data_IF_218042701693
#
_entry.id   IF_218042701693
#
_cell.length_a   1.000
_cell.length_b   1.000
_cell.length_c   1.000
_cell.angle_alpha   90.00
_cell.angle_beta   90.00
_cell.angle_gamma   90.00
#
_symmetry.space_group_name_H-M   'P 1'
#
loop_
_entity.id
_entity.type
_entity.pdbx_description
1 polymer ?
#
# COMPACT_ATOMS: atom_id res chain seq x y z
N UNK A 1 3.59 12.94 -5.80
CA UNK A 1 3.96 14.15 -6.99
C UNK A 1 4.29 13.18 -8.04
N UNK A 2 5.19 11.89 -8.06
CA UNK A 2 5.89 11.66 -9.11
C UNK A 2 4.95 10.91 -9.99
N UNK A 3 3.87 10.17 -9.65
CA UNK A 3 2.82 9.22 -10.18
C UNK A 3 2.16 10.53 -11.16
N UNK A 4 1.76 11.58 -10.97
CA UNK A 4 0.76 12.89 -11.46
C UNK A 4 2.30 13.03 -12.56
N UNK A 5 3.27 13.60 -12.25
CA UNK A 5 4.52 13.70 -13.65
C UNK A 5 4.37 12.32 -14.37
N UNK A 6 4.52 11.26 -14.16
CA UNK A 6 4.56 10.02 -14.61
C UNK A 6 3.37 10.43 -15.88
N UNK A 7 2.10 9.92 -15.44
CA UNK A 7 1.24 10.52 -16.33
C UNK A 7 1.15 11.23 -17.09
N UNK A 8 1.62 12.67 -16.79
CA UNK A 8 2.02 13.50 -17.78
C UNK A 8 3.11 13.35 -19.05
N UNK A 9 4.38 13.01 -18.71
CA UNK A 9 4.53 11.96 -19.34
C UNK A 9 4.06 11.05 -20.85
N UNK A 10 3.86 10.24 -20.15
CA UNK A 10 2.98 9.02 -21.23
C UNK A 10 1.76 9.94 -21.89
N UNK A 11 1.32 11.07 -21.54
CA UNK A 11 0.52 11.41 -22.07
C UNK A 11 0.90 12.25 -22.78
N UNK A 12 1.89 13.37 -22.61
CA UNK A 12 2.71 14.39 -23.39
C UNK A 12 3.35 13.52 -24.65
N UNK A 13 3.95 12.05 -24.14
CA UNK A 13 4.90 11.36 -25.61
C UNK A 13 3.57 10.49 -26.46
N UNK A 14 2.76 10.30 -25.59
CA UNK A 14 1.48 8.99 -26.84
C UNK A 14 0.88 10.19 -27.64
N UNK A 15 0.53 11.24 -26.80
CA UNK A 15 -0.68 12.10 -27.73
C UNK A 15 0.32 12.95 -28.76
N UNK A 16 1.40 13.66 -27.71
CA UNK A 16 2.36 14.54 -28.50
C UNK A 16 3.46 13.61 -29.79
N UNK A 17 3.61 12.75 -29.88
CA UNK A 17 4.01 11.96 -31.18
C UNK A 17 3.47 11.72 -32.12
N UNK A 18 1.85 11.75 -31.82
CA UNK A 18 0.21 11.35 -32.75
C UNK A 18 -0.06 12.25 -33.47
N UNK A 19 0.21 13.91 -32.58
CA UNK A 19 0.11 15.36 -32.74
C UNK A 19 1.20 15.67 -33.51
N UNK A 20 2.60 15.78 -33.87
CA UNK A 20 3.69 15.57 -34.54
C UNK A 20 3.95 14.87 -35.67
N UNK A 21 3.36 13.46 -35.81
CA UNK A 21 3.16 13.19 -37.06
C UNK A 21 1.67 13.62 -37.78
N UNK A 22 1.09 14.57 -37.50
CA UNK A 22 0.49 14.88 -38.25
C UNK A 22 -1.79 14.21 -37.79
N UNK A 23 -1.26 13.50 -36.49
CA UNK A 23 -2.43 12.98 -36.14
C UNK A 23 -3.80 14.00 -36.09
N UNK A 24 -5.30 13.48 -36.64
CA UNK A 24 -6.01 14.62 -36.54
C UNK A 24 -6.55 13.68 -34.83
N UNK A 25 -7.02 14.43 -33.84
CA UNK A 25 -7.48 14.18 -32.42
C UNK A 25 -9.04 14.03 -32.17
N UNK A 26 -9.45 14.81 -33.08
CA UNK A 26 -10.62 14.31 -33.50
C UNK A 26 -11.21 12.88 -33.54
N UNK A 27 -10.76 11.99 -34.40
CA UNK A 27 -10.97 10.74 -34.24
C UNK A 27 -11.26 10.11 -33.21
N UNK A 28 -10.16 10.11 -32.61
CA UNK A 28 -9.59 9.82 -31.31
C UNK A 28 -10.89 10.61 -30.10
N UNK A 29 -11.22 11.41 -30.31
CA UNK A 29 -12.10 11.84 -29.01
C UNK A 29 -13.73 11.82 -29.51
N UNK A 30 -14.37 11.40 -30.90
CA UNK A 30 -15.14 10.81 -31.11
C UNK A 30 -15.25 9.25 -30.45
N UNK A 31 -14.54 8.72 -30.91
CA UNK A 31 -14.35 7.27 -30.50
C UNK A 31 -14.40 7.03 -29.02
N UNK A 32 -13.50 7.79 -27.99
CA UNK A 32 -13.14 7.65 -26.76
C UNK A 32 -14.42 7.19 -26.27
N UNK A 33 -15.79 7.97 -25.81
CA UNK A 33 -16.69 7.87 -24.86
C UNK A 33 -17.18 6.16 -25.71
N UNK A 34 -17.10 5.56 -26.47
CA UNK A 34 -17.86 4.44 -26.92
C UNK A 34 -17.14 3.52 -26.32
N UNK A 35 -15.47 3.99 -27.04
CA UNK A 35 -14.40 2.71 -26.89
C UNK A 35 -13.95 2.70 -25.17
N UNK A 36 -14.16 3.75 -24.24
CA UNK A 36 -14.40 3.94 -22.51
C UNK A 36 -15.50 3.05 -22.34
N UNK A 37 -16.58 3.53 -22.68
CA UNK A 37 -17.95 2.72 -21.92
C UNK A 37 -17.83 0.88 -22.49
N UNK A 38 -17.37 0.63 -23.24
CA UNK A 38 -17.27 -1.10 -23.91
C UNK A 38 -15.64 -1.51 -22.96
N UNK A 39 -15.20 -0.81 -23.06
CA UNK A 39 -13.53 -1.31 -22.15
C UNK A 39 -13.20 -1.22 -20.63
N UNK A 40 -13.83 0.20 -20.46
CA UNK A 40 -14.03 0.26 -19.14
C UNK A 40 -15.17 -0.16 -18.31
N UNK A 41 -16.21 -0.17 -19.02
CA UNK A 41 -17.15 -1.12 -18.67
C UNK A 41 -17.59 -2.49 -18.49
N UNK A 42 -16.58 -3.21 -19.83
CA UNK A 42 -16.59 -4.42 -19.57
C UNK A 42 -15.14 -4.94 -18.38
N UNK A 43 -14.44 -3.84 -18.01
CA UNK A 43 -13.06 -4.18 -17.12
C UNK A 43 -14.21 -4.49 -15.65
N UNK A 44 -14.70 -2.85 -15.22
CA UNK A 44 -15.63 -3.19 -14.25
C UNK A 44 -16.65 -4.13 -14.14
N UNK A 45 -17.29 -4.53 -15.04
CA UNK A 45 -18.12 -6.11 -15.05
C UNK A 45 -17.22 -7.12 -14.98
N UNK A 46 -16.48 -7.51 -15.31
CA UNK A 46 -15.00 -8.75 -15.19
C UNK A 46 -14.71 -8.31 -13.72
N UNK A 47 -14.39 -7.31 -13.39
CA UNK A 47 -13.63 -7.28 -11.72
C UNK A 47 -14.59 -7.23 -11.24
N UNK A 48 -16.04 -7.03 -10.95
CA UNK A 48 -16.74 -7.27 -10.26
C UNK A 48 -17.17 -8.86 -9.99
N UNK A 49 -17.39 -9.48 -10.90
CA UNK A 49 -17.36 -11.03 -11.26
C UNK A 49 -16.51 -12.04 -10.93
N UNK A 50 -15.67 -11.27 -10.67
CA UNK A 50 -14.06 -11.59 -10.04
C UNK A 50 -13.56 -11.86 -8.73
N UNK A 51 -14.47 -10.81 -8.06
CA UNK A 51 -13.94 -10.39 -6.83
C UNK A 51 -15.11 -10.47 -5.56
N UNK A 52 -14.97 -10.36 -4.23
CA UNK A 52 -15.82 -10.32 -3.03
C UNK A 52 -16.09 -8.70 -3.53
N UNK A 53 -17.43 -8.39 -3.07
CA UNK A 53 -17.46 -7.03 -2.78
C UNK A 53 -16.38 -6.35 -1.43
N UNK A 54 -16.18 -6.86 -0.69
CA UNK A 54 -14.95 -6.47 -0.06
C UNK A 54 -13.91 -5.80 -0.78
N UNK A 55 -13.46 -6.80 -1.87
CA UNK A 55 -11.76 -6.47 -2.04
C UNK A 55 -11.97 -5.26 -3.55
N UNK A 56 -13.41 -5.11 -4.04
CA UNK A 56 -13.82 -4.50 -4.95
C UNK A 56 -13.75 -3.19 -3.93
N UNK A 57 -14.11 -3.18 -2.96
CA UNK A 57 -14.12 -1.34 -2.04
C UNK A 57 -13.05 -1.18 -1.58
N UNK A 58 -12.30 -2.41 -1.70
CA UNK A 58 -10.39 -2.11 -0.90
C UNK A 58 -10.15 -1.80 -2.19
N UNK A 59 -10.26 -2.09 -3.07
CA UNK A 59 -9.02 -1.59 -4.36
C UNK A 59 -9.88 -0.47 -4.78
N UNK A 60 -10.95 0.04 -4.63
CA UNK A 60 -11.20 1.58 -4.94
C UNK A 60 -10.42 2.49 -3.84
N UNK A 61 -10.62 2.28 -2.56
CA UNK A 61 -9.84 2.73 -1.73
C UNK A 61 -8.08 2.91 -2.11
N UNK A 62 -7.71 1.43 -2.49
CA UNK A 62 -6.06 1.21 -2.80
C UNK A 62 -5.65 1.86 -4.16
N UNK A 63 -6.42 2.40 -4.94
CA UNK A 63 -6.63 3.49 -5.78
C UNK A 63 -6.02 4.56 -5.25
N UNK A 64 -6.62 5.08 -4.39
CA UNK A 64 -6.42 6.40 -3.78
C UNK A 64 -4.77 6.15 -2.83
N UNK A 65 -4.75 5.11 -2.29
CA UNK A 65 -3.92 4.94 -1.32
C UNK A 65 -2.40 4.85 -2.51
N UNK A 66 -2.43 4.46 -3.50
CA UNK A 66 -1.47 4.52 -4.67
C UNK A 66 -0.86 5.85 -4.83
N UNK A 67 -1.88 6.89 -5.02
CA UNK A 67 -1.63 8.56 -5.45
C UNK A 67 -1.27 9.02 -4.05
N UNK A 68 -1.59 8.35 -2.76
CA UNK A 68 -1.17 8.89 -1.30
C UNK A 68 -0.08 8.51 -0.83
N UNK A 69 0.84 7.21 -1.64
CA UNK A 69 1.68 6.77 -0.64
C UNK A 69 1.46 6.14 0.50
N UNK A 70 3.01 5.60 1.08
CA UNK A 70 3.11 4.98 2.47
C UNK A 70 2.48 6.17 3.65
N UNK A 71 1.64 5.55 4.37
CA UNK A 71 1.19 6.23 6.03
C UNK A 71 3.41 6.15 6.61
N UNK A 72 3.76 5.64 6.52
CA UNK A 72 4.89 5.75 7.08
C UNK A 72 6.11 6.57 6.60
N UNK A 73 6.55 7.51 7.34
CA UNK A 73 7.30 8.59 6.71
C UNK A 73 8.71 8.32 7.74
N UNK A 74 10.18 8.58 7.10
CA UNK A 74 11.35 8.57 7.79
C UNK A 74 11.33 8.51 9.33
N UNK A 75 10.84 9.70 9.82
CA UNK A 75 10.49 9.84 11.24
C UNK A 75 9.97 9.17 12.07
N UNK A 76 8.75 8.72 11.69
CA UNK A 76 7.78 7.45 12.22
C UNK A 76 8.37 6.37 12.81
N UNK A 77 9.45 6.06 11.99
CA UNK A 77 10.20 4.83 12.56
C UNK A 77 11.51 4.86 13.78
N UNK A 78 11.74 6.26 13.51
CA UNK A 78 12.60 6.81 15.27
C UNK A 78 11.37 6.74 16.36
N UNK A 79 10.52 7.15 16.20
CA UNK A 79 9.34 7.36 17.14
C UNK A 79 8.79 6.01 17.54
N UNK A 80 8.69 5.06 16.22
CA UNK A 80 8.28 3.42 17.04
C UNK A 80 9.20 3.05 17.86
N UNK A 81 10.76 2.93 17.38
CA UNK A 81 11.68 2.56 18.30
C UNK A 81 11.49 3.08 19.50
N UNK A 82 11.49 4.05 19.61
CA UNK A 82 11.47 4.93 21.05
C UNK A 82 10.27 4.41 22.12
N UNK A 83 9.32 4.15 21.00
CA UNK A 83 7.82 3.95 21.68
C UNK A 83 7.65 2.52 22.07
N UNK A 84 8.66 1.57 21.56
CA UNK A 84 8.69 0.48 21.95
C UNK A 84 9.75 0.06 22.91
N UNK A 85 11.01 0.89 23.22
CA UNK A 85 11.73 1.54 24.23
C UNK A 85 11.16 1.61 25.52
N UNK A 86 9.94 2.29 25.16
CA UNK A 86 9.76 2.94 26.57
C UNK A 86 8.27 1.72 27.11
N UNK A 87 7.69 1.33 26.04
CA UNK A 87 6.65 -0.12 26.58
C UNK A 87 7.69 -1.19 27.05
N UNK A 88 8.78 -1.74 26.60
CA UNK A 88 9.03 -2.88 27.35
C UNK A 88 10.56 -1.98 28.43
N UNK A 89 10.99 -0.97 28.98
CA UNK A 89 11.06 -0.47 29.61
C UNK A 89 10.29 -0.78 30.90
N UNK A 90 8.68 0.40 30.56
CA UNK A 90 7.76 0.00 32.09
C UNK A 90 7.40 -1.41 32.09
N UNK A 91 7.42 -2.04 30.94
CA UNK A 91 7.38 -3.78 31.03
C UNK A 91 8.70 -4.21 31.97
N UNK A 92 9.60 -3.84 31.54
CA UNK A 92 10.94 -4.41 32.54
C UNK A 92 10.61 -4.08 33.81
N UNK A 93 10.43 -2.83 34.62
CA UNK A 93 10.37 -1.92 35.82
C UNK A 93 8.70 -2.66 36.58
N UNK A 94 8.04 -2.53 35.66
CA UNK A 94 6.83 -2.40 36.30
C UNK A 94 5.88 -3.79 35.89
N UNK A 95 6.45 -4.83 35.35
CA UNK A 95 5.89 -6.15 35.77
C UNK A 95 4.36 -5.92 33.93
N UNK A 96 3.44 -7.19 34.38
CA UNK A 96 2.49 -7.01 34.05
C UNK A 96 1.71 -5.93 34.43
N UNK A 97 1.48 -5.46 35.25
CA UNK A 97 0.40 -4.37 36.27
C UNK A 97 1.15 -3.15 35.60
N UNK A 98 2.07 -3.16 35.54
CA UNK A 98 2.73 -1.74 34.95
C UNK A 98 2.08 -1.38 32.97
N UNK A 99 1.90 -2.57 33.05
CA UNK A 99 1.87 -2.21 31.34
C UNK A 99 0.78 -2.45 30.89
N UNK A 100 -0.62 -3.39 31.71
CA UNK A 100 -1.93 -3.23 31.11
C UNK A 100 -2.83 -1.90 30.90
N UNK A 101 -2.48 -0.84 32.08
CA UNK A 101 -3.22 0.10 32.37
C UNK A 101 -2.82 0.78 30.28
N UNK A 102 -1.50 0.61 29.87
CA UNK A 102 -1.24 0.87 28.18
C UNK A 102 -1.44 0.20 26.96
N UNK A 103 -2.00 -1.00 27.77
CA UNK A 103 -2.53 -2.16 26.82
C UNK A 103 -3.99 -2.05 26.41
N UNK A 104 -4.73 -1.54 27.28
CA UNK A 104 -6.32 -1.69 27.22
C UNK A 104 -6.56 -0.41 26.88
N UNK A 105 -6.09 0.73 26.97
CA UNK A 105 -6.14 2.20 26.69
C UNK A 105 -5.28 2.82 25.95
N UNK A 106 -4.86 2.26 24.53
CA UNK A 106 -3.82 2.61 23.91
C UNK A 106 -3.67 4.36 23.91
N UNK A 107 -4.68 4.59 23.35
CA UNK A 107 -5.21 6.21 23.10
C UNK A 107 -5.24 7.53 24.02
N UNK A 108 -5.16 6.69 25.66
CA UNK A 108 -5.38 7.71 27.07
C UNK A 108 -3.78 7.53 27.61
N UNK A 109 -3.10 6.16 26.97
CA UNK A 109 -1.33 6.17 27.31
C UNK A 109 -0.49 7.48 27.16
N UNK A 110 0.05 7.74 27.91
CA UNK A 110 1.17 8.70 27.50
C UNK A 110 2.66 8.28 26.59
N UNK A 111 2.65 6.43 26.75
CA UNK A 111 3.43 6.28 25.92
C UNK A 111 2.93 6.16 24.52
N UNK A 112 2.17 6.07 24.25
CA UNK A 112 1.50 6.36 23.12
C UNK A 112 0.48 7.63 22.26
N UNK A 113 -0.06 8.38 23.55
CA UNK A 113 -0.32 9.67 22.76
C UNK A 113 0.54 10.67 21.97
N UNK A 114 1.89 10.60 22.75
CA UNK A 114 2.82 11.71 21.93
C UNK A 114 3.08 11.16 20.55
N UNK A 115 2.35 10.39 20.32
CA UNK A 115 3.00 9.76 18.65
C UNK A 115 1.85 9.37 17.87
N UNK A 116 0.57 9.88 17.18
CA UNK A 116 -0.71 10.12 16.94
C UNK A 116 -0.59 9.57 15.37
N UNK A 117 0.61 9.35 15.19
CA UNK A 117 0.61 8.84 13.83
C UNK A 117 0.47 6.91 13.60
N UNK A 118 1.42 7.09 14.70
CA UNK A 118 1.62 5.53 15.37
C UNK A 118 0.12 5.10 15.79
N UNK A 119 -0.45 5.85 16.54
CA UNK A 119 -1.87 5.43 17.27
C UNK A 119 -3.34 5.88 15.72
N UNK A 120 -2.92 6.24 14.67
CA UNK A 120 -3.69 6.10 13.25
C UNK A 120 -3.84 4.58 12.86
N UNK A 121 -2.39 3.68 12.96
CA UNK A 121 -2.37 2.80 12.55
C UNK A 121 -3.35 1.42 13.56
N UNK A 122 -4.43 1.51 13.66
CA UNK A 122 -5.06 0.68 14.93
C UNK A 122 -4.15 -0.98 14.76
N UNK A 123 -3.83 -1.38 13.41
CA UNK A 123 -3.26 -2.77 13.40
C UNK A 123 -2.18 -3.05 14.11
N UNK A 124 -1.08 -2.23 13.76
CA UNK A 124 0.07 -1.92 14.32
C UNK A 124 -0.34 -1.79 15.51
N UNK A 125 -0.80 -1.42 16.36
CA UNK A 125 -1.30 -1.16 17.77
C UNK A 125 -2.05 -2.32 18.58
N UNK A 126 -2.95 -2.84 18.09
CA UNK A 126 -3.37 -3.67 18.06
C UNK A 126 -2.66 -5.17 18.31
N UNK A 127 -1.92 -5.28 17.25
CA UNK A 127 -0.44 -5.86 17.10
C UNK A 127 0.55 -5.91 18.17
N UNK A 128 0.65 -4.58 18.16
CA UNK A 128 2.23 -4.76 19.86
C UNK A 128 1.37 -4.82 20.75
N UNK A 129 -0.04 -4.60 21.36
CA UNK A 129 -0.40 -4.52 22.57
C UNK A 129 -0.80 -6.26 22.81
N UNK A 130 -1.03 -6.92 21.75
CA UNK A 130 -1.38 -8.29 21.94
C UNK A 130 -0.72 -8.98 22.09
N UNK A 131 0.50 -8.98 21.34
CA UNK A 131 1.67 -9.52 21.86
C UNK A 131 2.56 -9.43 23.06
N UNK A 132 2.55 -7.88 23.63
CA UNK A 132 3.00 -7.83 24.53
C UNK A 132 2.09 -8.07 26.00
N UNK A 133 0.56 -8.30 25.93
CA UNK A 133 -0.39 -8.64 26.67
C UNK A 133 -0.31 -10.45 26.78
N UNK A 134 0.43 -10.85 25.79
CA UNK A 134 0.76 -12.75 25.86
C UNK A 134 1.76 -12.49 26.36
N UNK A 135 2.99 -11.60 26.24
CA UNK A 135 3.95 -11.84 27.47
C UNK A 135 3.82 -11.63 28.88
N UNK A 136 2.96 -10.92 29.60
CA UNK A 136 2.51 -10.96 30.79
C UNK A 136 1.83 -12.22 30.90
N UNK A 137 0.89 -12.90 30.59
CA UNK A 137 0.51 -14.43 30.66
C UNK A 137 1.12 -15.53 30.67
N UNK A 138 2.84 -15.36 31.18
CA UNK A 138 4.03 -16.28 30.75
C UNK A 138 4.04 -17.12 29.73
N UNK A 139 3.62 -16.60 28.25
CA UNK A 139 3.60 -17.14 27.32
C UNK A 139 5.34 -17.54 26.81
N UNK A 140 5.76 -18.66 27.61
CA UNK A 140 7.38 -18.60 27.89
C UNK A 140 8.35 -19.15 26.94
N UNK A 141 8.17 -19.01 25.31
CA UNK A 141 8.46 -20.04 24.12
C UNK A 141 8.82 -18.35 23.48
N UNK A 142 10.21 -18.15 23.32
CA UNK A 142 10.60 -17.13 22.07
C UNK A 142 10.12 -17.65 20.95
N UNK A 143 10.35 -18.87 20.47
CA UNK A 143 10.13 -19.33 19.29
C UNK A 143 8.97 -18.97 18.96
N UNK A 144 7.77 -19.61 19.93
CA UNK A 144 6.48 -19.73 19.11
C UNK A 144 5.76 -18.45 19.42
N UNK A 145 6.07 -17.06 19.67
CA UNK A 145 6.06 -15.88 20.18
C UNK A 145 6.43 -15.43 18.60
N UNK A 146 7.81 -16.07 18.15
CA UNK A 146 8.43 -15.38 16.78
C UNK A 146 7.80 -16.12 15.36
N UNK A 147 7.10 -17.16 15.66
CA UNK A 147 6.11 -18.01 14.91
C UNK A 147 4.76 -17.26 14.55
N UNK A 148 4.34 -17.24 15.79
CA UNK A 148 2.30 -16.68 15.93
C UNK A 148 2.73 -15.25 15.03
N UNK A 149 4.03 -14.37 15.57
CA UNK A 149 4.03 -12.77 15.03
C UNK A 149 4.33 -13.25 13.20
N UNK A 150 5.17 -13.94 12.88
CA UNK A 150 5.19 -13.91 11.54
C UNK A 150 4.35 -14.59 10.93
N UNK A 151 3.16 -15.01 11.43
CA UNK A 151 2.19 -15.86 10.61
C UNK A 151 1.37 -14.91 10.95
N UNK A 152 1.03 -14.15 11.94
CA UNK A 152 0.19 -13.13 11.76
C UNK A 152 0.48 -11.91 10.55
N UNK A 153 1.90 -11.52 10.52
CA UNK A 153 2.07 -10.64 9.48
C UNK A 153 2.08 -10.95 8.34
N UNK A 154 2.28 -12.55 7.83
CA UNK A 154 1.84 -12.97 6.41
C UNK A 154 0.44 -12.93 6.14
N UNK A 155 -0.44 -13.38 7.38
CA UNK A 155 -1.73 -12.97 7.06
C UNK A 155 -2.12 -11.68 6.97
N UNK A 156 -1.92 -10.75 7.49
CA UNK A 156 -2.48 -9.30 7.45
C UNK A 156 -2.12 -8.66 5.99
N UNK A 157 -0.30 -9.08 5.92
CA UNK A 157 -0.22 -8.74 4.24
C UNK A 157 -0.52 -9.26 3.06
N UNK A 158 -1.13 -10.77 3.20
CA UNK A 158 -1.94 -11.40 2.22
C UNK A 158 -3.18 -10.47 2.05
N UNK A 159 -3.72 -10.30 3.37
CA UNK A 159 -5.39 -9.93 3.21
C UNK A 159 -5.92 -8.46 2.75
N UNK A 160 -4.13 -7.78 2.73
CA UNK A 160 -4.16 -5.92 2.03
C UNK A 160 -3.33 -6.36 0.94
N UNK A 161 -2.93 -7.42 0.17
CA UNK A 161 -2.44 -7.67 -1.22
C UNK A 161 -3.23 -7.86 -2.10
N UNK A 162 -4.61 -8.76 -1.45
CA UNK A 162 -5.39 -8.93 -2.30
C UNK A 162 -6.28 -7.42 -3.25
N UNK A 163 -6.52 -6.80 -3.05
CA UNK A 163 -6.99 -5.85 -3.64
C UNK A 163 -6.26 -5.39 -4.61
N UNK A 164 -4.80 -5.30 -4.35
CA UNK A 164 -3.62 -4.92 -5.15
C UNK A 164 -3.72 -5.78 -6.55
N UNK A 165 -3.24 -7.27 -6.33
CA UNK A 165 -3.42 -8.36 -6.95
C UNK A 165 -4.36 -8.49 -8.20
N UNK A 166 -6.37 -7.98 -7.53
CA UNK A 166 -7.32 -7.48 -8.61
C UNK A 166 -7.20 -6.59 -8.81
N UNK A 167 -6.50 -5.57 -8.83
CA UNK A 167 -5.71 -5.01 -9.84
C UNK A 167 -5.18 -4.99 -11.05
N UNK A 168 -4.28 -5.75 -10.51
CA UNK A 168 -3.52 -6.48 -11.29
C UNK A 168 -4.01 -7.61 -12.62
N UNK A 169 -4.72 -7.96 -11.87
CA UNK A 169 -5.55 -9.05 -12.77
C UNK A 169 -6.30 -7.99 -14.02
N UNK A 170 -7.26 -7.07 -13.39
CA UNK A 170 -8.07 -6.49 -14.50
C UNK A 170 -6.77 -5.79 -15.52
N UNK A 171 -5.82 -5.57 -15.31
CA UNK A 171 -4.63 -4.54 -15.75
C UNK A 171 -4.68 -5.47 -17.38
N UNK A 172 -3.62 -7.04 -16.84
CA UNK A 172 -3.76 -7.37 -17.78
C UNK A 172 -5.01 -8.00 -19.04
N UNK A 173 -6.29 -7.68 -17.95
CA UNK A 173 -7.10 -8.22 -19.22
C UNK A 173 -7.64 -6.91 -19.84
N UNK A 174 -7.20 -5.80 -20.11
CA UNK A 174 -7.66 -4.70 -20.25
C UNK A 174 -6.94 -5.12 -21.82
N UNK A 175 -6.21 -5.00 -22.29
CA UNK A 175 -5.82 -5.30 -23.71
C UNK A 175 -6.51 -6.20 -24.45
N UNK A 176 -6.85 -7.24 -24.20
CA UNK A 176 -7.89 -8.53 -24.35
C UNK A 176 -9.37 -7.72 -24.31
N UNK A 177 -9.67 -7.18 -23.44
CA UNK A 177 -10.60 -6.41 -23.49
C UNK A 177 -11.17 -5.31 -25.00
N UNK A 178 -10.00 -4.47 -25.09
CA UNK A 178 -9.52 -3.82 -26.31
C UNK A 178 -9.73 -4.06 -27.38
N UNK A 179 -9.74 -5.85 -27.56
CA UNK A 179 -9.45 -6.68 -28.90
C UNK A 179 -11.06 -6.60 -29.13
N UNK A 180 -11.94 -7.01 -28.12
CA UNK A 180 -13.52 -7.30 -27.84
C UNK A 180 -14.34 -6.24 -28.48
N UNK A 181 -13.44 -4.92 -28.30
CA UNK A 181 -13.89 -3.60 -28.68
C UNK A 181 -13.76 -3.33 -29.84
N UNK A 182 -12.38 -3.47 -30.44
CA UNK A 182 -11.90 -3.40 -32.08
C UNK A 182 -12.72 -4.51 -32.86
N UNK A 183 -13.12 -5.74 -32.17
CA UNK A 183 -13.76 -6.74 -33.34
C UNK A 183 -15.26 -6.24 -33.22
N UNK A 184 -16.03 -5.49 -32.28
CA UNK A 184 -17.13 -4.79 -32.38
C UNK A 184 -17.03 -3.95 -33.79
N UNK A 185 -16.17 -2.68 -33.48
CA UNK A 185 -15.92 -1.73 -34.58
C UNK A 185 -16.20 -2.37 -36.14
N UNK A 186 -14.92 -2.76 -36.33
CA UNK A 186 -14.98 -4.15 -37.30
C UNK A 186 -16.33 -4.49 -37.75
N UNK A 187 -17.21 -5.57 -36.89
CA UNK A 187 -18.32 -5.65 -37.16
C UNK A 187 -19.68 -4.63 -37.81
N UNK A 188 -19.34 -3.72 -36.85
CA UNK A 188 -19.80 -2.48 -37.31
C UNK A 188 -19.57 -1.91 -38.89
N UNK A 189 -18.08 -1.95 -39.25
CA UNK A 189 -18.09 -1.21 -40.64
C UNK A 189 -18.44 -2.19 -41.38
N UNK A 190 -17.84 -4.00 -41.38
CA UNK A 190 -18.62 -4.46 -42.52
C UNK A 190 -20.10 -4.43 -42.92
N UNK A 191 -21.06 -4.12 -41.51
CA UNK A 191 -22.53 -3.96 -41.88
C UNK A 191 -22.84 -2.97 -42.80
N UNK A 192 -21.73 -1.73 -42.80
CA UNK A 192 -21.77 -0.55 -43.85
C UNK A 192 -20.39 -0.73 -44.93
N UNK A 193 -20.56 -1.95 -45.66
CA UNK A 193 -19.41 -1.88 -46.44
C UNK A 193 -19.88 -1.76 -48.07
N UNK A 194 -20.86 -0.97 -48.12
CA UNK A 194 -21.56 -0.26 -49.10
C UNK A 194 -21.74 1.71 -49.14
N UNK A 195 -20.90 1.95 -47.85
CA UNK A 195 -20.58 3.38 -47.84
C UNK A 195 -19.87 3.81 -49.01
N UNK A 196 -19.07 5.01 -48.84
CA UNK A 196 -18.13 4.99 -49.46
C UNK A 196 -16.94 5.17 -48.55
N UNK A 197 -15.38 5.37 -49.09
CA UNK A 197 -14.27 4.83 -48.60
C UNK A 197 -13.98 5.82 -47.58
N UNK A 198 -14.94 6.95 -47.31
CA UNK A 198 -14.19 8.02 -46.34
C UNK A 198 -14.80 8.07 -45.49
N UNK A 199 -15.77 7.46 -44.84
CA UNK A 199 -16.86 7.20 -44.14
C UNK A 199 -16.45 5.43 -43.66
N UNK A 200 -16.22 4.44 -44.35
CA UNK A 200 -15.62 3.49 -43.96
C UNK A 200 -14.22 3.42 -43.95
N UNK A 201 -13.56 4.44 -44.12
CA UNK A 201 -11.80 4.94 -43.83
C UNK A 201 -12.33 5.08 -41.87
N UNK A 202 -13.13 6.14 -41.43
CA UNK A 202 -13.51 6.66 -40.35
C UNK A 202 -13.87 5.34 -39.28
N UNK A 203 -14.83 5.01 -39.82
CA UNK A 203 -15.13 3.67 -39.11
C UNK A 203 -13.92 2.36 -38.84
N UNK A 204 -13.53 2.25 -39.51
CA UNK A 204 -11.91 1.45 -39.22
C UNK A 204 -11.30 2.70 -37.99
N UNK A 205 -11.21 3.69 -38.23
CA UNK A 205 -10.04 4.43 -37.66
C UNK A 205 -10.48 4.07 -35.96
N UNK A 206 -12.24 4.33 -35.82
CA UNK A 206 -12.90 4.05 -34.83
C UNK A 206 -12.42 2.89 -33.79
N UNK A 207 -12.85 1.88 -34.33
CA UNK A 207 -12.57 0.77 -34.18
C UNK A 207 -11.02 0.41 -33.80
N UNK A 208 -10.19 0.68 -34.64
CA UNK A 208 -8.63 1.12 -33.67
C UNK A 208 -8.00 1.46 -32.76
N UNK A 209 -9.11 2.35 -32.30
CA UNK A 209 -8.85 3.02 -31.34
C UNK A 209 -9.27 2.31 -29.57
N UNK A 210 -10.02 1.60 -29.95
CA UNK A 210 -10.82 0.08 -28.88
C UNK A 210 -9.27 -0.51 -28.94
N UNK A 211 -8.46 -1.09 -29.28
CA UNK A 211 -7.10 -1.94 -28.74
C UNK A 211 -6.18 -0.86 -28.53
N UNK A 212 -6.33 0.35 -29.43
CA UNK A 212 -4.73 1.03 -28.22
C UNK A 212 -5.45 1.50 -27.25
N UNK A 213 -6.68 2.09 -26.87
CA UNK A 213 -7.30 2.19 -25.26
C UNK A 213 -6.87 1.07 -24.64
N UNK A 214 -7.15 -0.49 -24.71
CA UNK A 214 -7.11 -1.16 -24.28
C UNK A 214 -5.69 -1.41 -23.41
N UNK A 215 -4.78 -1.14 -24.77
CA UNK A 215 -3.09 -1.62 -24.40
C UNK A 215 -3.04 0.00 -23.30
N UNK A 216 -3.10 0.70 -23.89
CA UNK A 216 -2.59 2.12 -22.54
C UNK A 216 -3.68 2.51 -21.56
N UNK A 217 -4.57 1.93 -20.77
CA UNK A 217 -5.45 1.74 -20.11
C UNK A 217 -4.65 0.31 -19.42
N UNK A 218 -4.48 -0.31 -19.76
CA UNK A 218 -3.49 -1.69 -19.05
C UNK A 218 -2.41 -1.22 -18.77
N UNK A 219 -1.19 -0.57 -19.30
CA UNK A 219 0.27 -0.60 -19.22
C UNK A 219 0.70 0.63 -18.62
N UNK A 220 -0.20 1.35 -19.26
CA UNK A 220 0.11 2.98 -18.51
C UNK A 220 -0.54 3.60 -17.53
N UNK A 221 -1.49 2.61 -16.69
CA UNK A 221 -2.54 3.27 -16.07
C UNK A 221 -2.75 2.08 -15.00
N UNK A 222 -3.74 1.57 -14.94
CA UNK A 222 -3.86 0.58 -14.37
C UNK A 222 -2.79 -0.30 -13.26
N UNK A 223 -2.29 -1.18 -14.26
CA UNK A 223 -0.86 -1.89 -14.19
C UNK A 223 0.30 -0.84 -13.45
N UNK A 224 0.62 0.36 -13.40
CA UNK A 224 1.21 1.27 -12.91
C UNK A 224 1.26 1.58 -11.44
N UNK A 225 -0.67 1.64 -11.83
CA UNK A 225 -1.05 1.86 -10.37
C UNK A 225 -0.82 0.57 -9.20
N UNK A 226 -1.58 -0.30 -10.02
CA UNK A 226 -1.28 -1.78 -8.98
C UNK A 226 -0.30 -1.81 -8.84
N UNK A 227 1.44 -1.88 -9.39
CA UNK A 227 2.69 -2.27 -8.58
C UNK A 227 2.81 -1.22 -7.76
N UNK A 228 2.36 0.19 -7.87
CA UNK A 228 2.81 1.18 -6.68
C UNK A 228 2.11 1.09 -5.20
N UNK A 229 0.67 0.25 -5.74
CA UNK A 229 -0.14 0.12 -3.86
C UNK A 229 0.59 -1.10 -3.78
N UNK A 230 0.84 -2.63 -4.33
CA UNK A 230 1.86 -3.08 -4.24
C UNK A 230 3.32 -2.59 -3.18
N UNK A 231 4.19 -1.68 -3.65
CA UNK A 231 4.91 -1.08 -3.07
C UNK A 231 4.63 -0.20 -1.71
N UNK A 232 3.67 0.23 -1.85
CA UNK A 232 3.20 0.91 -0.68
C UNK A 232 2.63 0.43 0.31
N UNK A 233 1.53 -1.17 0.01
CA UNK A 233 1.45 -2.66 1.03
C UNK A 233 2.79 -3.04 1.74
N UNK A 234 3.65 -3.05 0.69
CA UNK A 234 5.32 -3.45 1.19
C UNK A 234 5.78 -3.27 2.01
N UNK A 235 5.72 -1.20 2.24
CA UNK A 235 6.47 -0.57 3.18
C UNK A 235 5.53 -0.05 4.47
N UNK A 236 4.36 -0.60 4.18
CA UNK A 236 3.41 -0.15 4.93
C UNK A 236 3.52 -1.37 6.20
N UNK A 237 4.19 -2.67 5.65
CA UNK A 237 4.26 -4.09 6.20
C UNK A 237 5.69 -4.07 7.20
N UNK A 238 6.71 -3.47 6.97
CA UNK A 238 7.87 -3.32 7.57
C UNK A 238 7.83 -2.81 8.95
N UNK A 239 7.13 -1.86 9.66
CA UNK A 239 7.16 -1.73 10.89
C UNK A 239 6.62 -3.26 11.60
N UNK A 240 5.96 -3.64 11.21
CA UNK A 240 5.24 -5.15 11.69
C UNK A 240 6.92 -5.67 12.29
N UNK A 241 7.40 -5.90 10.93
CA UNK A 241 8.45 -6.86 11.24
C UNK A 241 9.95 -6.18 12.40
N UNK A 242 9.69 -4.69 12.30
CA UNK A 242 10.64 -3.79 13.66
C UNK A 242 10.25 -4.50 14.83
N UNK A 243 8.89 -4.12 15.13
CA UNK A 243 8.07 -4.50 16.20
C UNK A 243 8.57 -6.33 17.12
N UNK A 244 8.24 -7.15 15.94
CA UNK A 244 8.12 -8.29 15.97
C UNK A 244 9.86 -8.90 16.54
N UNK A 245 11.15 -7.91 15.88
CA UNK A 245 12.37 -8.10 16.19
C UNK A 245 12.40 -7.62 17.53
N UNK A 246 12.00 -6.55 17.78
CA UNK A 246 12.12 -5.46 19.26
C UNK A 246 11.88 -6.62 20.24
N UNK A 247 10.36 -7.27 20.10
CA UNK A 247 9.51 -8.08 21.46
C UNK A 247 9.81 -9.53 21.31
N UNK A 248 10.34 -9.91 20.31
CA UNK A 248 11.21 -11.20 20.30
C UNK A 248 12.84 -10.96 20.63
N UNK A 249 13.57 -10.02 20.42
CA UNK A 249 14.76 -9.90 21.10
C UNK A 249 14.29 -9.46 22.87
N UNK A 250 13.88 -8.91 23.25
CA UNK A 250 13.25 -8.84 24.56
C UNK A 250 12.87 -10.55 25.22
N UNK A 251 11.69 -10.85 24.87
CA UNK A 251 11.64 -12.06 25.32
C UNK A 251 12.55 -13.63 25.09
N UNK A 252 14.07 -13.25 23.96
CA UNK A 252 14.52 -14.00 24.32
C UNK A 252 15.81 -13.47 25.25
N UNK A 253 14.98 -12.55 26.55
CA UNK A 253 15.94 -11.78 27.18
C UNK A 253 17.84 -11.37 27.33
N UNK A 254 16.83 -10.65 26.08
CA UNK A 254 17.98 -9.43 25.49
C UNK A 254 17.91 -8.07 26.28
N UNK A 255 18.99 -7.37 26.89
CA UNK A 255 18.40 -6.11 27.43
C UNK A 255 18.05 -5.08 26.68
N UNK A 256 16.58 -4.45 26.58
CA UNK A 256 15.89 -3.57 25.89
C UNK A 256 16.66 -2.60 25.61
N UNK A 257 17.82 -1.96 25.39
CA UNK A 257 18.64 -1.13 24.38
C UNK A 257 19.09 -2.03 23.60
N UNK A 258 19.85 -3.58 23.82
CA UNK A 258 20.04 -4.08 22.37
C UNK A 258 19.19 -4.85 21.70
N UNK A 259 17.77 -5.00 22.47
CA UNK A 259 16.65 -4.92 21.75
C UNK A 259 16.08 -4.08 20.50
N UNK A 260 16.51 -3.44 21.27
CA UNK A 260 15.77 -1.96 20.30
C UNK A 260 17.00 -1.60 18.85
N UNK A 261 18.81 -2.06 19.25
CA UNK A 261 19.34 -1.69 18.30
C UNK A 261 19.31 -2.47 17.62
N UNK A 262 19.10 -3.80 17.79
CA UNK A 262 18.45 -5.19 16.87
C UNK A 262 17.43 -4.56 16.04
N UNK A 263 16.25 -4.11 16.49
CA UNK A 263 14.97 -3.85 15.84
C UNK A 263 15.77 -2.77 14.95
N UNK A 264 16.11 -1.75 15.09
CA UNK A 264 16.94 -0.94 14.40
C UNK A 264 17.76 -1.03 13.01
N UNK A 265 18.04 -2.16 13.26
CA UNK A 265 18.66 -2.74 11.89
C UNK A 265 17.68 -3.68 10.96
N UNK A 266 16.50 -3.31 11.53
CA UNK A 266 15.27 -4.08 10.14
C UNK A 266 14.74 -2.75 9.88
N UNK A 267 14.95 -1.32 10.37
CA UNK A 267 14.24 -0.78 9.54
C UNK A 267 15.21 -0.52 8.26
N UNK A 268 14.39 0.14 7.10
CA UNK A 268 14.75 0.20 6.00
C UNK A 268 15.96 1.13 6.39
N UNK A 269 16.81 0.67 5.15
CA UNK A 269 18.38 1.42 4.84
C UNK A 269 18.46 2.78 4.85
N UNK A 270 17.41 3.75 4.19
CA UNK A 270 17.44 5.12 3.82
C UNK A 270 16.85 5.91 5.03
N UNK A 271 15.84 4.94 6.30
CA UNK A 271 15.53 5.65 7.08
C UNK A 271 16.23 5.22 8.23
N UNK A 272 16.66 4.41 8.77
CA UNK A 272 16.88 3.67 9.43
C UNK A 272 18.18 5.05 10.56
N UNK A 273 17.54 5.13 11.56
CA UNK A 273 18.33 6.23 12.43
C UNK A 273 19.64 5.72 12.39
N UNK A 274 20.53 6.97 12.64
CA UNK A 274 22.22 6.95 13.02
C UNK A 274 22.07 6.25 14.78
N UNK A 275 23.12 5.36 15.18
CA UNK A 275 23.27 5.40 16.47
C UNK A 275 23.03 6.27 17.66
N UNK A 276 23.82 7.15 17.05
CA UNK A 276 23.91 8.38 18.06
C UNK A 276 22.19 8.71 18.35
N UNK A 277 22.00 8.95 16.96
CA UNK A 277 20.38 9.87 16.57
C UNK A 277 19.13 9.13 17.47
N UNK A 278 19.71 7.60 17.64
CA UNK A 278 19.08 6.56 18.17
C UNK A 278 18.85 6.57 20.01
N UNK A 279 20.29 6.71 20.40
CA UNK A 279 20.52 6.82 21.52
C UNK A 279 20.44 8.14 22.32
N UNK A 280 20.38 9.22 21.60
CA UNK A 280 19.71 10.68 22.17
C UNK A 280 17.96 10.46 22.35
N UNK A 281 17.77 9.96 21.16
CA UNK A 281 15.82 9.47 21.18
C UNK A 281 15.68 8.80 22.26
N UNK A 282 16.06 7.75 22.69
CA UNK A 282 16.13 6.97 23.99
C UNK A 282 16.43 7.64 25.21
N UNK A 283 17.71 8.49 25.45
CA UNK A 283 17.79 8.86 26.45
C UNK A 283 16.86 10.42 26.99
N UNK A 284 16.38 11.08 26.03
CA UNK A 284 15.10 11.61 25.97
C UNK A 284 13.97 11.68 26.77
N UNK A 285 13.99 10.16 25.85
CA UNK A 285 12.58 9.31 26.39
C UNK A 285 12.11 8.78 27.52
N UNK A 286 13.73 8.26 28.06
CA UNK A 286 13.48 8.39 29.51
C UNK A 286 13.48 9.18 30.29
N UNK A 287 13.97 10.46 30.34
CA UNK A 287 14.00 11.52 31.06
C UNK A 287 12.27 11.59 30.94
N UNK A 288 11.56 11.21 30.20
CA UNK A 288 10.42 12.08 29.63
C UNK A 288 9.61 10.59 30.73
N UNK A 289 10.18 9.46 31.22
CA UNK A 289 9.12 8.51 31.84
C UNK A 289 9.76 8.79 33.48
N UNK A 290 10.61 9.76 34.18
CA UNK A 290 11.07 10.25 35.20
C UNK A 290 9.69 11.30 35.64
N UNK A 291 8.56 10.58 36.70
CA UNK A 291 8.08 11.71 37.51
C UNK A 291 8.83 12.52 37.16
N UNK A 292 8.04 14.07 36.79
CA UNK A 292 8.54 15.44 37.08
C UNK A 292 8.99 15.63 39.20
N UNK A 293 10.60 15.70 39.28
CA UNK A 293 11.09 15.46 39.88
C UNK A 293 10.28 17.06 40.88
N UNK A 294 9.27 16.69 41.83
CA UNK A 294 8.70 17.56 42.94
C UNK A 294 8.37 18.87 42.59
#
# INVERSE_FOLDING_TARGET
MLNGVGFLIILGCVFGSFIISGGKFEIIAHALPHELMAIGGASIGAFIVSNSMSTVKKAGSGLMRSFKGPMWKPGDYKDLLTMLFQLLTTFKKGGATGLEPHLDRPEESPIFSPYPRILKDHHLVEFICDYLRMMTVNFEDPHQIEAAMEADIEKHHHEEAGPQHALQIMADGLPAIGIVAAVLGVIKTMGSIDQPTEILGAMIGGALVGTFMGVLLSYCVVGPLASKLAETIDSDCKPFAIVKTAIVAYAQNQPVQVAIEIARRMTPSAYAPSFQQLETALDEAKNGLSPAAA
#
